data_IF_036934523147
#
_entry.id   IF_036934523147
#
_cell.length_a   1.000
_cell.length_b   1.000
_cell.length_c   1.000
_cell.angle_alpha   90.00
_cell.angle_beta   90.00
_cell.angle_gamma   90.00
#
_symmetry.space_group_name_H-M   'P 1'
#
loop_
_entity.id
_entity.type
_entity.pdbx_description
1 polymer ?
#
# COMPACT_ATOMS: atom_id res chain seq x y z
N UNK A 1 14.88 -9.43 2.89
CA UNK A 1 13.50 -8.71 3.07
C UNK A 1 14.65 -7.41 3.49
N UNK A 2 14.05 -6.46 3.11
CA UNK A 2 15.01 -4.92 3.32
C UNK A 2 14.03 -4.23 4.24
N UNK A 3 13.44 -3.96 5.29
CA UNK A 3 13.02 -2.75 5.79
C UNK A 3 13.47 -1.48 5.28
N UNK A 4 12.81 -0.26 4.95
CA UNK A 4 13.32 0.48 4.89
C UNK A 4 12.23 1.55 5.54
N UNK A 5 12.74 2.32 6.64
CA UNK A 5 11.86 3.42 6.98
C UNK A 5 10.80 4.10 6.56
N UNK A 6 9.50 4.30 7.34
CA UNK A 6 8.55 5.19 6.22
C UNK A 6 8.73 6.80 6.26
N UNK A 7 9.45 6.87 7.34
CA UNK A 7 9.21 8.78 7.77
C UNK A 7 9.93 9.26 6.30
N UNK A 8 9.45 10.40 6.56
CA UNK A 8 10.16 11.48 4.61
C UNK A 8 11.89 11.67 5.27
N UNK A 9 12.27 11.74 6.44
CA UNK A 9 13.35 11.89 7.06
C UNK A 9 14.61 10.67 6.72
N UNK A 10 13.90 9.35 6.36
CA UNK A 10 14.03 8.39 6.01
C UNK A 10 14.45 7.82 4.41
N UNK A 11 13.38 8.37 4.16
CA UNK A 11 13.11 8.08 2.66
C UNK A 11 14.56 8.56 1.51
N UNK A 12 15.78 9.28 1.92
CA UNK A 12 16.83 9.81 1.48
C UNK A 12 17.82 8.32 1.06
N UNK A 13 17.44 7.55 1.82
CA UNK A 13 18.38 5.75 2.24
C UNK A 13 17.88 4.86 1.37
N UNK A 14 16.29 5.09 0.98
CA UNK A 14 15.78 4.12 -0.14
C UNK A 14 16.87 3.59 -1.22
N UNK A 15 17.66 4.76 -1.96
CA UNK A 15 17.98 4.48 -3.01
C UNK A 15 19.25 3.36 -2.91
N UNK A 16 19.91 3.15 -1.94
CA UNK A 16 20.64 2.10 -1.17
C UNK A 16 20.34 0.80 -1.06
N UNK A 17 18.76 0.79 -1.05
CA UNK A 17 17.98 -0.43 -1.13
C UNK A 17 17.37 -1.03 -2.64
N UNK A 18 17.49 0.05 -3.30
CA UNK A 18 16.58 -0.48 -4.93
C UNK A 18 17.70 -0.80 -6.12
N UNK A 19 18.64 -1.15 -5.74
CA UNK A 19 19.05 -2.32 -6.38
C UNK A 19 18.64 -3.64 -6.73
N UNK A 20 18.14 -3.81 -7.94
CA UNK A 20 17.72 -5.08 -8.04
C UNK A 20 16.36 -6.13 -7.36
N UNK A 21 15.65 -5.08 -6.76
CA UNK A 21 14.40 -5.75 -6.13
C UNK A 21 13.68 -6.06 -6.82
N UNK A 22 12.97 -7.43 -6.34
CA UNK A 22 11.72 -8.56 -7.13
C UNK A 22 10.95 -8.07 -7.19
N UNK A 23 10.81 -7.46 -5.81
CA UNK A 23 9.10 -6.98 -5.57
C UNK A 23 9.22 -6.24 -4.42
N UNK A 24 8.17 -5.45 -4.44
CA UNK A 24 8.25 -4.43 -3.24
C UNK A 24 6.67 -4.74 -2.64
N UNK A 25 7.18 -4.98 -1.30
CA UNK A 25 5.52 -4.83 -0.45
C UNK A 25 5.54 -3.30 0.17
N UNK A 26 4.36 -2.92 0.02
CA UNK A 26 4.00 -1.57 0.30
C UNK A 26 2.74 -1.72 1.82
N UNK A 27 2.89 -1.46 2.73
CA UNK A 27 1.96 -1.03 3.65
C UNK A 27 1.58 0.20 4.26
N UNK A 28 0.24 0.29 4.36
CA UNK A 28 -0.79 1.30 4.07
C UNK A 28 -1.89 1.01 5.77
N UNK A 29 -1.81 2.40 6.50
CA UNK A 29 -2.31 1.65 7.61
C UNK A 29 -3.64 2.26 7.29
N UNK A 30 -4.81 2.12 6.75
CA UNK A 30 -5.90 2.58 6.61
C UNK A 30 -6.58 3.52 7.29
N UNK A 31 -6.58 2.99 8.92
CA UNK A 31 -6.89 3.62 9.85
C UNK A 31 -6.45 5.19 10.40
N UNK A 32 -5.48 5.65 9.09
CA UNK A 32 -4.55 6.72 9.45
C UNK A 32 -5.80 7.56 8.46
N UNK A 33 -6.96 7.53 8.20
CA UNK A 33 -7.78 8.22 7.47
C UNK A 33 -8.12 9.79 7.93
N UNK A 34 -7.65 9.57 8.92
CA UNK A 34 -7.96 11.22 9.80
C UNK A 34 -6.94 11.84 10.59
N UNK A 35 -6.11 11.05 10.46
CA UNK A 35 -4.25 11.56 11.42
C UNK A 35 -3.63 12.40 10.15
N UNK A 36 -2.88 13.47 11.03
CA UNK A 36 -2.04 14.00 10.70
C UNK A 36 -0.77 13.85 10.73
N UNK A 37 0.27 14.10 9.57
CA UNK A 37 1.68 13.62 9.74
C UNK A 37 2.30 13.87 10.83
N UNK A 38 3.60 13.38 11.89
CA UNK A 38 3.91 13.76 13.08
C UNK A 38 4.83 15.04 12.43
N UNK A 39 5.36 15.22 11.45
CA UNK A 39 6.34 15.42 10.85
C UNK A 39 5.43 16.90 10.78
N UNK A 40 4.30 17.34 9.79
CA UNK A 40 3.65 18.35 9.53
C UNK A 40 1.71 18.23 9.78
N UNK A 41 1.19 19.64 10.80
CA UNK A 41 0.24 19.16 10.88
C UNK A 41 -0.73 19.66 9.90
N UNK A 42 -0.15 19.48 8.54
CA UNK A 42 -1.70 20.23 7.34
C UNK A 42 -1.81 18.37 6.96
N UNK A 43 -1.31 17.68 6.78
CA UNK A 43 -0.86 16.62 5.64
C UNK A 43 -1.73 15.66 6.28
N UNK A 44 -2.66 15.12 5.63
CA UNK A 44 -3.21 13.57 6.12
C UNK A 44 -2.68 12.46 5.73
N UNK A 45 -2.35 11.59 6.63
CA UNK A 45 -1.16 10.47 6.70
C UNK A 45 -1.94 9.46 5.81
N UNK A 46 -3.19 8.90 5.12
CA UNK A 46 -3.54 8.30 4.56
C UNK A 46 -3.39 8.87 2.61
N UNK A 47 -3.53 10.31 2.69
CA UNK A 47 -2.82 11.09 1.69
C UNK A 47 -1.62 10.95 1.43
N UNK A 48 -0.96 11.38 2.71
CA UNK A 48 0.78 11.27 2.45
C UNK A 48 0.74 9.57 1.25
N UNK A 49 0.26 8.16 2.40
CA UNK A 49 0.51 7.23 1.80
C UNK A 49 0.32 6.77 0.28
N UNK A 50 -1.04 7.54 -0.20
CA UNK A 50 -1.17 7.13 -1.41
C UNK A 50 -0.38 8.26 -2.63
N UNK A 51 0.39 9.09 -2.27
CA UNK A 51 1.08 10.30 -2.29
C UNK A 51 2.61 9.16 -2.63
N UNK A 52 3.03 8.56 -1.59
CA UNK A 52 4.29 7.71 -1.77
C UNK A 52 3.75 6.90 -2.53
N UNK A 53 2.61 5.83 -2.19
CA UNK A 53 2.46 4.79 -3.27
C UNK A 53 3.19 5.03 -4.83
N UNK A 54 2.23 6.19 -5.25
CA UNK A 54 2.19 6.74 -6.96
C UNK A 54 4.04 6.99 -6.61
N UNK A 55 4.38 7.72 -5.86
CA UNK A 55 5.96 7.85 -6.46
C UNK A 55 7.08 6.49 -6.19
N UNK A 56 6.59 5.77 -5.68
CA UNK A 56 7.16 4.34 -5.74
C UNK A 56 6.90 3.40 -7.03
N UNK A 57 5.49 3.30 -7.57
CA UNK A 57 4.94 2.71 -8.86
C UNK A 57 5.39 3.02 -9.87
N UNK A 58 5.83 4.39 -9.83
CA UNK A 58 6.73 5.21 -11.20
C UNK A 58 7.73 5.59 -11.32
N UNK A 59 8.57 4.60 -10.14
CA UNK A 59 9.83 5.15 -10.16
C UNK A 59 10.49 3.98 -11.26
N UNK A 60 11.12 4.98 -11.83
CA UNK A 60 12.63 4.08 -12.69
C UNK A 60 13.39 3.03 -12.37
N UNK A 61 13.38 3.41 -11.09
CA UNK A 61 14.45 2.29 -10.35
C UNK A 61 13.77 0.92 -10.06
N UNK A 62 12.22 1.28 -10.25
CA UNK A 62 10.99 0.13 -9.39
C UNK A 62 10.48 -0.37 -10.75
N UNK A 63 10.69 0.11 -12.09
CA UNK A 63 9.63 -0.42 -12.80
C UNK A 63 9.61 -1.49 -13.04
N UNK A 64 10.66 -2.60 -12.92
CA UNK A 64 10.91 -3.69 -12.61
C UNK A 64 10.24 -4.94 -11.74
N UNK A 65 10.19 -4.28 -10.75
CA UNK A 65 9.54 -4.67 -9.72
C UNK A 65 8.45 -5.01 -9.50
N UNK A 66 7.62 -6.05 -9.06
CA UNK A 66 6.46 -6.49 -8.93
C UNK A 66 6.06 -5.52 -7.41
N UNK A 67 4.32 -5.22 -7.28
CA UNK A 67 4.17 -4.39 -6.50
C UNK A 67 2.69 -5.31 -5.16
N UNK A 68 3.25 -5.22 -4.21
CA UNK A 68 2.15 -5.73 -3.67
C UNK A 68 1.78 -4.79 -2.50
N UNK A 69 0.53 -4.47 -2.51
CA UNK A 69 0.24 -3.28 -1.49
C UNK A 69 -0.93 -4.34 -0.18
N UNK A 70 -0.33 -3.54 0.96
CA UNK A 70 -1.52 -4.18 2.47
C UNK A 70 -1.76 -2.63 2.55
N UNK A 71 -3.43 -3.03 2.52
CA UNK A 71 -3.89 -2.34 3.62
C UNK A 71 -4.64 -2.51 4.85
N UNK A 72 -3.98 -2.18 5.57
CA UNK A 72 -3.10 -2.99 7.23
C UNK A 72 -4.34 -1.76 8.26
N UNK A 73 -4.43 -2.74 8.98
CA UNK A 73 -5.11 -2.35 10.52
C UNK A 73 -6.60 -2.00 10.38
N UNK A 74 -7.15 -2.76 9.41
CA UNK A 74 -8.52 -3.26 9.39
C UNK A 74 -9.59 -3.02 10.54
N UNK A 75 -8.95 -3.79 11.42
CA UNK A 75 -9.50 -3.87 12.66
C UNK A 75 -9.81 -2.33 13.19
N UNK A 76 -8.78 -1.38 13.75
CA UNK A 76 -8.50 -0.28 13.73
C UNK A 76 -9.45 0.82 13.02
N UNK A 77 -9.81 0.46 11.65
CA UNK A 77 -10.66 0.96 10.39
C UNK A 77 -12.40 0.59 11.07
N UNK A 78 -12.31 -0.40 11.44
CA UNK A 78 -13.82 -1.21 11.64
C UNK A 78 -14.09 -0.66 13.17
N UNK A 79 -13.31 -0.37 13.90
CA UNK A 79 -13.96 0.71 15.54
C UNK A 79 -13.57 2.29 15.14
N UNK A 80 -13.40 2.56 14.05
CA UNK A 80 -13.06 4.25 14.07
C UNK A 80 -13.66 4.88 13.60
N UNK A 81 -14.28 3.97 12.52
CA UNK A 81 -15.55 4.59 11.37
C UNK A 81 -16.38 4.84 12.21
N UNK A 82 -17.10 4.32 13.05
CA UNK A 82 -18.88 4.22 14.37
C UNK A 82 -18.68 5.99 14.43
N UNK A 83 -17.58 6.73 14.87
CA UNK A 83 -17.19 8.10 15.68
C UNK A 83 -16.49 9.19 14.63
N UNK A 84 -15.43 8.53 14.05
CA UNK A 84 -14.87 9.39 13.29
C UNK A 84 -15.54 9.33 11.60
N UNK A 85 -16.13 10.47 11.16
CA UNK A 85 -16.36 10.17 9.76
C UNK A 85 -15.88 10.26 8.49
N UNK A 86 -15.62 9.35 7.61
CA UNK A 86 -14.61 9.44 6.66
C UNK A 86 -14.92 10.91 5.45
N UNK A 87 -15.94 10.88 5.52
CA UNK A 87 -16.83 12.09 4.58
C UNK A 87 -15.95 13.26 5.47
N UNK A 88 -15.53 13.83 6.27
CA UNK A 88 -15.09 14.95 7.26
C UNK A 88 -13.78 14.98 6.39
N UNK A 89 -12.87 13.90 6.27
CA UNK A 89 -11.74 13.86 5.42
C UNK A 89 -10.95 13.77 4.26
N UNK A 90 -11.99 12.57 3.71
CA UNK A 90 -12.35 12.77 1.85
C UNK A 90 -13.68 13.31 1.65
N UNK A 91 -14.05 14.04 1.00
CA UNK A 91 -14.97 15.19 0.61
C UNK A 91 -15.87 14.31 0.02
N UNK A 92 -15.30 13.61 -0.79
CA UNK A 92 -15.30 12.73 -2.56
C UNK A 92 -15.94 11.04 -1.41
N UNK A 93 -15.83 10.93 -0.64
CA UNK A 93 -17.08 9.50 0.05
C UNK A 93 -18.05 9.98 0.14
N UNK A 94 -19.03 8.76 -0.36
CA UNK A 94 -20.32 9.31 -0.46
C UNK A 94 -21.11 7.92 -0.11
N UNK A 95 -20.48 6.95 0.46
CA UNK A 95 -20.62 5.99 1.67
C UNK A 95 -21.37 6.07 2.77
N UNK A 96 -22.06 5.25 3.27
CA UNK A 96 -22.91 5.45 4.80
C UNK A 96 -22.06 5.89 5.58
N UNK A 97 -22.03 6.70 6.59
CA UNK A 97 -21.05 6.23 7.78
C UNK A 97 -21.45 5.38 8.64
N UNK A 98 -20.26 5.36 9.37
CA UNK A 98 -20.23 4.53 9.90
C UNK A 98 -19.67 2.85 9.67
N UNK A 99 -20.30 2.99 8.31
CA UNK A 99 -20.08 1.31 7.39
C UNK A 99 -18.27 1.19 6.71
N UNK A 100 -18.13 0.50 7.79
CA UNK A 100 -16.31 -0.16 7.31
C UNK A 100 -16.00 -0.50 6.29
N UNK A 101 -16.97 -1.47 5.32
CA UNK A 101 -17.27 -2.17 4.28
C UNK A 101 -17.14 -1.01 2.98
N UNK A 102 -18.02 -0.11 2.74
CA UNK A 102 -17.66 0.71 2.09
C UNK A 102 -16.66 1.57 2.15
N UNK A 103 -16.25 2.25 3.44
CA UNK A 103 -14.85 3.25 3.90
C UNK A 103 -14.02 2.06 3.06
N UNK A 104 -13.40 0.70 3.46
CA UNK A 104 -12.55 0.20 2.63
C UNK A 104 -12.57 -0.33 1.31
N UNK A 105 -13.94 0.17 0.81
CA UNK A 105 -14.16 -0.48 -1.08
C UNK A 105 -13.75 1.10 -1.42
N UNK A 106 -13.75 2.47 -1.01
CA UNK A 106 -12.98 3.87 -0.98
C UNK A 106 -11.77 3.80 -1.03
N UNK A 107 -11.57 3.46 0.35
CA UNK A 107 -9.96 3.51 0.08
C UNK A 107 -9.01 2.38 -1.10
N UNK A 108 -9.69 1.16 -1.49
CA UNK A 108 -9.40 0.43 -1.90
C UNK A 108 -9.40 0.85 -3.99
N UNK A 109 -10.60 1.65 -3.53
CA UNK A 109 -10.53 2.21 -4.97
C UNK A 109 -9.88 3.47 -5.10
N UNK A 110 -9.20 4.39 -4.22
CA UNK A 110 -8.07 5.41 -4.16
C UNK A 110 -6.84 5.05 -4.88
N UNK A 111 -6.26 3.62 -4.04
CA UNK A 111 -5.54 3.01 -4.65
C UNK A 111 -5.30 2.65 -5.72
N UNK A 112 -6.37 1.87 -6.50
CA UNK A 112 -6.61 1.14 -8.03
C UNK A 112 -6.42 2.60 -8.90
N UNK A 113 -6.83 3.75 -8.82
CA UNK A 113 -7.32 4.89 -9.38
C UNK A 113 -6.17 5.40 -9.27
N UNK A 114 -4.77 5.17 -8.33
CA UNK A 114 -3.59 5.59 -8.59
C UNK A 114 -2.74 4.97 -9.44
N UNK A 115 -3.11 3.45 -9.51
CA UNK A 115 -2.17 2.65 -10.65
C UNK A 115 -2.88 2.55 -11.78
N UNK A 116 -3.47 3.48 -12.31
CA UNK A 116 -4.08 3.36 -13.37
C UNK A 116 -3.25 3.68 -14.70
N UNK A 117 -3.22 2.77 -15.72
CA UNK A 117 -2.63 3.05 -16.93
C UNK A 117 -0.68 2.46 -16.34
N UNK A 118 -0.71 1.79 -15.39
CA UNK A 118 0.64 1.82 -14.57
C UNK A 118 0.40 -0.47 -15.56
N UNK A 119 1.68 -1.25 -16.21
CA UNK A 119 1.78 -1.69 -17.12
C UNK A 119 1.90 -3.14 -16.02
N UNK A 120 1.69 -3.45 -15.26
CA UNK A 120 2.30 -4.24 -14.02
C UNK A 120 0.49 -4.41 -13.55
N UNK A 121 0.46 -5.46 -13.17
CA UNK A 121 -0.57 -5.69 -11.87
C UNK A 121 -0.19 -5.51 -10.32
N UNK A 122 -1.10 -4.47 -9.98
CA UNK A 122 -1.65 -4.33 -8.53
C UNK A 122 -1.89 -5.26 -7.87
N UNK A 123 -1.40 -5.97 -6.72
CA UNK A 123 -1.83 -7.16 -5.90
C UNK A 123 -2.58 -6.41 -4.73
N UNK A 124 -3.67 -6.32 -4.40
CA UNK A 124 -4.34 -5.76 -2.85
C UNK A 124 -4.49 -6.46 -1.83
N UNK A 125 -4.07 -6.46 -1.22
CA UNK A 125 -4.72 -6.97 0.00
C UNK A 125 -5.27 -6.39 1.77
N UNK A 126 -6.19 -6.54 2.24
CA UNK A 126 -6.62 -6.03 3.36
C UNK A 126 -5.96 -6.78 4.73
N UNK A 127 -5.28 -6.30 5.48
CA UNK A 127 -4.85 -7.02 6.64
C UNK A 127 -4.85 -6.77 8.07
N UNK A 128 -5.03 -7.54 9.12
CA UNK A 128 -4.87 -7.05 10.12
C UNK A 128 -3.33 -7.79 10.99
N UNK A 129 -3.13 -6.94 11.96
CA UNK A 129 -2.09 -7.26 12.56
C UNK A 129 -1.93 -8.39 13.64
N UNK A 130 -3.04 -8.85 13.80
CA UNK A 130 -3.49 -9.65 14.69
C UNK A 130 -3.83 -11.35 13.58
N UNK A 131 -3.79 -10.86 12.08
CA UNK A 131 -4.26 -12.10 11.51
C UNK A 131 -2.86 -12.84 11.01
N UNK A 132 -2.54 -13.80 11.28
CA UNK A 132 -1.04 -14.44 11.10
C UNK A 132 -1.19 -15.13 10.39
N UNK A 133 -1.77 -15.00 9.05
CA UNK A 133 -1.86 -15.79 7.62
C UNK A 133 -1.57 -14.62 6.85
N UNK A 134 -1.68 -13.33 7.04
CA UNK A 134 -0.64 -12.19 6.09
C UNK A 134 0.65 -12.69 5.97
N UNK A 135 1.60 -13.41 6.05
CA UNK A 135 2.82 -13.84 5.56
C UNK A 135 2.72 -15.15 4.73
N UNK A 136 1.85 -15.81 4.66
CA UNK A 136 0.76 -17.06 3.53
C UNK A 136 0.35 -16.37 2.85
N UNK A 137 -0.34 -15.43 2.81
CA UNK A 137 -1.14 -14.05 1.67
C UNK A 137 0.33 -13.55 0.61
N UNK A 138 1.59 -13.14 1.75
CA UNK A 138 3.00 -12.64 1.32
C UNK A 138 3.55 -14.12 0.20
N UNK A 139 3.59 -15.07 0.88
CA UNK A 139 4.51 -16.06 0.26
C UNK A 139 3.38 -16.29 -1.25
N UNK A 140 1.74 -16.70 -1.05
CA UNK A 140 1.41 -16.58 -2.09
C UNK A 140 1.45 -16.25 -3.45
N UNK A 141 0.95 -14.49 -3.06
CA UNK A 141 0.81 -13.61 -4.26
C UNK A 141 2.40 -13.26 -4.80
N UNK A 142 3.53 -13.74 -3.67
CA UNK A 142 5.28 -13.20 -4.40
C UNK A 142 5.46 -14.31 -5.49
N UNK A 143 4.53 -15.68 -5.52
CA UNK A 143 5.04 -16.91 -5.97
C UNK A 143 5.03 -16.84 -7.72
N UNK A 144 4.03 -16.52 -8.10
CA UNK A 144 4.01 -16.00 -9.33
C UNK A 144 5.10 -15.60 -9.55
N UNK A 145 5.20 -14.16 -9.03
CA UNK A 145 6.46 -13.28 -9.74
C UNK A 145 7.74 -13.73 -9.38
N UNK A 146 8.13 -14.69 -8.48
CA UNK A 146 9.24 -14.69 -8.41
C UNK A 146 9.44 -16.14 -9.12
N UNK A 147 7.97 -17.45 -9.65
CA UNK A 147 8.38 -18.43 -10.41
C UNK A 147 8.50 -17.63 -12.15
N UNK A 148 7.56 -16.98 -12.47
CA UNK A 148 7.87 -15.95 -13.69
C UNK A 148 9.50 -15.42 -14.19
N UNK A 149 10.23 -15.22 -13.26
CA UNK A 149 11.00 -14.28 -13.21
C UNK A 149 12.57 -15.31 -13.32
N UNK A 150 12.59 -16.49 -12.56
CA UNK A 150 13.09 -17.21 -12.81
C UNK A 150 13.35 -18.33 -14.23
N UNK A 151 11.87 -18.79 -14.26
CA UNK A 151 11.66 -19.30 -15.78
C UNK A 151 12.19 -18.60 -16.66
N UNK A 152 11.85 -17.06 -17.11
CA UNK A 152 12.41 -16.66 -18.16
C UNK A 152 14.11 -16.37 -17.87
N UNK A 153 14.55 -16.24 -16.75
CA UNK A 153 16.06 -16.47 -16.96
C UNK A 153 16.69 -18.31 -17.29
N UNK A 154 16.10 -19.22 -17.02
CA UNK A 154 16.09 -20.33 -17.19
C UNK A 154 16.03 -20.25 -18.95
N UNK A 155 15.06 -19.79 -19.56
CA UNK A 155 14.76 -19.74 -20.67
C UNK A 155 15.56 -19.23 -22.15
N UNK A 156 16.89 -18.79 -21.20
CA UNK A 156 17.98 -17.50 -22.07
C UNK A 156 19.36 -18.31 -22.11
N UNK A 157 19.36 -19.48 -21.60
CA UNK A 157 20.34 -20.47 -21.29
C UNK A 157 20.12 -21.57 -22.12
#
# INVERSE_FOLDING_TARGET
>A
MVDVGGMRSKRRKWVFAFEHVTSIIFLVAISEYDQVMFETDSVNRLVESLHLFQTIIYSTWLEEASTILFLNKTDLLEEKITHSHLVTYFPDYNGPPGDAESAKKFIHKKFVDAHTGHHKPLHMHFTCTTDTDNIRVVFRAVRPALIHHSLEKFRVE
#
